data_IF_573877183827
#
_entry.id   IF_573877183827
#
_cell.length_a   1.000
_cell.length_b   1.000
_cell.length_c   1.000
_cell.angle_alpha   90.00
_cell.angle_beta   90.00
_cell.angle_gamma   90.00
#
_symmetry.space_group_name_H-M   'P 1'
#
loop_
_entity.id
_entity.type
_entity.pdbx_description
1 polymer ?
#
# COMPACT_ATOMS: atom_id res chain seq x y z
N UNK A 1 -2.29 -5.59 21.66
CA UNK A 1 -3.73 -5.12 21.08
C UNK A 1 -2.48 -4.83 19.25
N UNK A 2 -3.20 -5.49 18.72
CA UNK A 2 -2.60 -6.06 17.09
C UNK A 2 -2.66 -5.05 15.96
N UNK A 3 -2.30 -3.48 16.36
CA UNK A 3 -2.88 -2.79 15.23
C UNK A 3 -2.56 -2.14 14.69
N UNK A 4 -0.67 -2.55 14.31
CA UNK A 4 -0.19 -1.97 13.43
C UNK A 4 -0.26 -2.91 11.62
N UNK A 5 -1.01 -4.09 11.93
CA UNK A 5 -1.33 -4.31 10.32
C UNK A 5 -3.24 -4.34 9.93
N UNK A 6 -3.67 -3.22 10.77
CA UNK A 6 -5.08 -3.13 10.09
C UNK A 6 -5.12 -1.45 9.18
N UNK A 7 -4.40 -0.66 9.68
CA UNK A 7 -3.71 0.57 9.49
C UNK A 7 -3.31 0.21 7.44
N UNK A 8 -2.81 -0.91 6.82
CA UNK A 8 -2.04 -0.60 5.97
C UNK A 8 -3.67 -1.44 4.41
N UNK A 9 -4.10 -1.81 4.68
CA UNK A 9 -5.25 -2.40 4.45
C UNK A 9 -6.66 -1.69 4.13
N UNK A 10 -6.52 -0.78 5.32
CA UNK A 10 -7.58 0.51 5.33
C UNK A 10 -7.31 1.43 4.07
N UNK A 11 -6.23 1.19 3.46
CA UNK A 11 -5.32 2.37 2.53
C UNK A 11 -5.89 1.99 1.19
N UNK A 12 -5.47 0.37 1.22
CA UNK A 12 -5.98 -0.47 -0.04
C UNK A 12 -6.90 0.14 -1.16
N UNK A 13 -8.87 0.34 -0.47
CA UNK A 13 -9.62 0.68 -0.88
C UNK A 13 -9.53 2.14 -1.72
N UNK A 14 -9.23 3.11 -0.77
CA UNK A 14 -9.12 4.54 -1.35
C UNK A 14 -8.06 4.36 -2.92
N UNK A 15 -6.66 4.03 -2.31
CA UNK A 15 -5.82 3.68 -3.31
C UNK A 15 -6.09 3.20 -4.64
N UNK A 16 -6.96 2.12 -4.76
CA UNK A 16 -7.37 1.77 -5.43
C UNK A 16 -8.32 2.33 -6.34
N UNK A 17 -9.45 3.29 -5.62
CA UNK A 17 -10.04 4.36 -6.23
C UNK A 17 -9.50 5.29 -7.26
N UNK A 18 -8.46 5.98 -6.58
CA UNK A 18 -7.33 6.71 -7.13
C UNK A 18 -6.88 6.55 -8.23
N UNK A 19 -6.42 5.01 -8.38
CA UNK A 19 -5.75 4.57 -9.26
C UNK A 19 -6.32 4.49 -10.74
N UNK A 20 -7.71 3.81 -10.53
CA UNK A 20 -8.95 3.62 -11.83
C UNK A 20 -9.29 4.78 -12.00
N UNK A 21 -9.49 6.09 -11.64
CA UNK A 21 -9.68 7.35 -11.57
C UNK A 21 -8.77 7.77 -12.73
N UNK A 22 -7.50 7.73 -11.97
CA UNK A 22 -6.53 8.06 -12.91
C UNK A 22 -6.33 7.70 -14.22
N UNK A 23 -6.17 6.39 -14.23
CA UNK A 23 -6.03 5.30 -15.72
C UNK A 23 -7.41 5.88 -16.73
N UNK A 24 -8.44 6.11 -15.94
CA UNK A 24 -9.65 6.26 -16.65
C UNK A 24 -9.47 8.00 -17.27
N UNK A 25 -8.97 8.91 -16.46
CA UNK A 25 -8.60 10.50 -16.89
C UNK A 25 -7.70 10.21 -18.08
N UNK A 26 -6.75 9.38 -17.87
CA UNK A 26 -5.40 9.51 -18.62
C UNK A 26 -5.95 8.52 -20.29
N UNK A 27 -6.39 7.46 -20.16
CA UNK A 27 -6.39 6.25 -21.22
C UNK A 27 -7.82 5.97 -21.55
N UNK A 28 -8.96 6.98 -20.87
CA UNK A 28 -10.19 6.98 -20.98
C UNK A 28 -10.80 5.25 -20.97
N UNK A 29 -9.73 4.41 -20.06
CA UNK A 29 -10.19 3.00 -20.25
C UNK A 29 -10.05 2.37 -19.09
N UNK A 30 -11.09 1.74 -18.40
CA UNK A 30 -10.94 1.49 -17.03
C UNK A 30 -10.48 -0.50 -17.07
N UNK A 31 -9.21 0.10 -16.70
CA UNK A 31 -8.20 -1.49 -16.53
C UNK A 31 -8.22 -1.46 -15.38
N UNK A 32 -9.41 -2.28 -15.10
CA UNK A 32 -9.36 -3.09 -13.89
C UNK A 32 -8.58 -4.02 -12.96
N UNK A 33 -7.95 -4.82 -13.49
CA UNK A 33 -6.92 -5.91 -13.47
C UNK A 33 -5.39 -5.03 -13.52
N UNK A 34 -5.17 -4.28 -14.04
CA UNK A 34 -4.08 -3.79 -13.77
C UNK A 34 -3.75 -2.55 -12.76
N UNK A 35 -4.96 -2.52 -12.69
CA UNK A 35 -5.13 -1.37 -11.10
C UNK A 35 -5.48 -2.21 -9.66
N UNK A 36 -6.03 -3.48 -9.75
CA UNK A 36 -5.63 -4.38 -8.51
C UNK A 36 -4.64 -4.65 -8.66
N UNK A 37 -3.97 -5.10 -9.75
CA UNK A 37 -2.59 -5.68 -9.55
C UNK A 37 -1.42 -4.24 -8.48
N UNK A 38 -1.54 -3.38 -9.10
CA UNK A 38 -0.77 -2.18 -9.16
C UNK A 38 -1.18 -1.88 -7.48
N UNK A 39 -2.61 -2.12 -6.77
CA UNK A 39 -2.47 -1.34 -5.87
C UNK A 39 -2.08 -2.48 -4.47
N UNK A 40 -2.32 -4.45 -4.98
CA UNK A 40 -1.59 -4.87 -4.31
C UNK A 40 -0.63 -4.57 -4.32
N UNK A 41 0.67 -5.06 -5.74
CA UNK A 41 1.94 -4.41 -5.14
C UNK A 41 2.54 -2.91 -3.92
N UNK A 42 1.45 -2.36 -4.41
CA UNK A 42 1.79 -1.25 -3.75
C UNK A 42 1.81 -1.51 -2.08
N UNK A 43 0.56 -1.94 -1.87
CA UNK A 43 0.39 -2.24 -0.67
C UNK A 43 1.25 -2.93 0.07
N UNK A 44 1.73 -4.47 -0.66
CA UNK A 44 2.33 -5.56 -0.46
C UNK A 44 4.11 -4.41 -0.18
N UNK A 45 4.46 -3.39 -1.33
CA UNK A 45 5.81 -2.96 -0.81
C UNK A 45 5.76 -2.05 0.02
N UNK A 46 4.83 -1.49 0.28
CA UNK A 46 4.60 -0.42 1.55
C UNK A 46 4.39 -1.13 3.16
N UNK A 47 4.30 -2.30 2.96
CA UNK A 47 4.37 -3.20 3.73
C UNK A 47 5.47 -3.52 4.63
N UNK A 48 6.37 -3.87 3.08
CA UNK A 48 7.90 -4.76 3.03
C UNK A 48 8.53 -3.38 3.51
N UNK A 49 8.21 -1.89 3.14
CA UNK A 49 9.13 -0.84 3.57
C UNK A 49 9.16 -0.78 5.10
N UNK A 50 8.06 -0.42 5.15
CA UNK A 50 7.35 -0.38 7.02
C UNK A 50 8.21 -1.63 7.84
N UNK A 51 8.18 -3.02 7.14
CA UNK A 51 8.70 -3.41 8.37
C UNK A 51 10.26 -3.69 8.57
N UNK A 52 11.18 -3.27 7.01
CA UNK A 52 12.34 -3.08 7.06
C UNK A 52 12.83 -1.93 8.23
N UNK A 53 12.10 -0.52 7.83
CA UNK A 53 12.48 0.92 8.96
C UNK A 53 11.87 0.23 10.37
N UNK A 54 11.02 -0.64 10.32
CA UNK A 54 11.01 -1.05 11.84
C UNK A 54 11.74 -1.73 12.42
N UNK A 55 12.72 -2.66 11.71
CA UNK A 55 13.30 -3.29 12.30
C UNK A 55 14.67 -2.35 12.46
N UNK A 56 15.10 -1.18 12.13
CA UNK A 56 15.84 -0.54 12.43
C UNK A 56 15.70 0.21 13.88
N UNK A 57 14.78 0.29 14.39
CA UNK A 57 14.13 1.16 15.65
C UNK A 57 14.40 0.40 16.61
N UNK A 58 14.36 -0.76 16.74
CA UNK A 58 14.37 -1.56 17.68
C UNK A 58 15.69 -2.42 18.54
N UNK A 59 17.07 -1.85 17.34
CA UNK A 59 17.87 -2.31 17.75
C UNK A 59 18.66 -0.64 18.61
N UNK A 60 18.06 -0.09 18.42
CA UNK A 60 18.17 1.82 19.23
C UNK A 60 17.91 1.60 20.45
N UNK A 61 17.24 1.07 21.07
CA UNK A 61 16.95 1.21 22.45
C UNK A 61 17.07 0.22 23.34
N UNK A 62 18.44 -0.48 23.00
CA UNK A 62 19.24 -1.43 24.27
C UNK A 62 20.66 -0.95 24.19
N UNK A 63 21.00 0.44 24.21
CA UNK A 63 22.10 0.96 24.13
C UNK A 63 22.40 2.22 25.18
#
# INVERSE_FOLDING_TARGET
>A
MNLKLKRPLMLLIPLYIILVLFDYNNYNQFKWIENIIQSLFLVIFYEFFMWSFSTEKESNSKH
#
